data_IF_049025374676
#
_entry.id   IF_049025374676
#
_cell.length_a   1.000
_cell.length_b   1.000
_cell.length_c   1.000
_cell.angle_alpha   90.00
_cell.angle_beta   90.00
_cell.angle_gamma   90.00
#
_symmetry.space_group_name_H-M   'P 1'
#
loop_
_entity.id
_entity.type
_entity.pdbx_description
1 polymer ?
#
# COMPACT_ATOMS: atom_id res chain seq x y z
N UNK A 1 -30.81 20.42 66.77
CA UNK A 1 -29.85 20.79 65.35
C UNK A 1 -29.67 22.30 65.11
N UNK A 2 -28.21 22.20 65.43
CA UNK A 2 -28.44 24.08 65.50
C UNK A 2 -27.56 23.95 63.98
N UNK A 3 -27.36 25.08 63.61
CA UNK A 3 -26.96 25.72 61.91
C UNK A 3 -25.69 25.04 62.08
N UNK A 4 -25.05 25.12 63.06
CA UNK A 4 -23.54 24.84 62.75
C UNK A 4 -23.27 23.40 62.65
N UNK A 5 -24.12 22.50 63.45
CA UNK A 5 -24.26 20.83 63.30
C UNK A 5 -24.85 20.69 61.83
N UNK A 6 -25.63 21.27 61.25
CA UNK A 6 -26.03 21.24 59.61
C UNK A 6 -25.07 21.35 59.07
N UNK A 7 -24.04 22.84 59.10
CA UNK A 7 -22.95 23.17 58.32
C UNK A 7 -21.84 21.85 58.18
N UNK A 8 -21.51 21.45 58.89
CA UNK A 8 -20.55 20.41 59.34
C UNK A 8 -21.21 19.17 58.78
N UNK A 9 -22.53 18.95 58.66
CA UNK A 9 -22.43 17.50 58.17
C UNK A 9 -22.68 17.68 56.45
N UNK A 10 -23.04 18.87 55.89
CA UNK A 10 -23.30 18.87 54.61
C UNK A 10 -21.67 19.49 54.15
N UNK A 11 -20.69 19.71 54.76
CA UNK A 11 -19.36 20.18 54.83
C UNK A 11 -18.14 18.53 54.56
N UNK A 12 -18.72 17.51 55.50
CA UNK A 12 -18.61 16.80 55.17
C UNK A 12 -18.86 15.87 54.15
N UNK A 13 -20.26 15.72 53.66
CA UNK A 13 -20.34 15.24 52.57
C UNK A 13 -19.97 16.16 51.82
N UNK A 14 -19.85 16.88 51.49
CA UNK A 14 -18.77 17.79 50.16
C UNK A 14 -17.78 17.14 49.68
N UNK A 15 -16.98 17.03 51.37
CA UNK A 15 -15.49 15.66 51.00
C UNK A 15 -15.65 14.63 50.61
N UNK A 16 -16.63 13.96 51.17
CA UNK A 16 -16.70 12.45 50.88
C UNK A 16 -17.16 12.34 49.09
N UNK A 17 -17.98 13.29 48.38
CA UNK A 17 -18.20 13.56 47.60
C UNK A 17 -17.26 13.56 46.33
N UNK A 18 -16.24 14.85 46.74
CA UNK A 18 -15.30 15.02 45.68
C UNK A 18 -14.44 14.29 45.83
N UNK A 19 -14.05 13.22 46.66
CA UNK A 19 -13.10 12.21 46.71
C UNK A 19 -13.72 10.62 45.86
N UNK A 20 -15.14 10.70 46.15
CA UNK A 20 -15.88 9.66 45.14
C UNK A 20 -15.44 10.16 43.67
N UNK A 21 -16.01 11.37 43.29
CA UNK A 21 -15.54 11.88 42.31
C UNK A 21 -14.74 11.68 41.42
N UNK A 22 -13.44 12.31 42.20
CA UNK A 22 -11.94 11.92 41.55
C UNK A 22 -12.13 10.59 41.62
N UNK A 23 -12.19 10.00 42.10
CA UNK A 23 -12.13 7.82 41.87
C UNK A 23 -12.79 7.54 40.99
N UNK A 24 -13.80 8.19 40.52
CA UNK A 24 -14.81 7.66 39.72
C UNK A 24 -14.20 8.16 38.07
N UNK A 25 -13.71 9.32 38.32
CA UNK A 25 -13.00 9.78 37.15
C UNK A 25 -11.44 9.10 36.88
N UNK A 26 -10.84 8.69 37.92
CA UNK A 26 -9.68 7.86 37.17
C UNK A 26 -10.38 6.74 36.75
N UNK A 27 -11.25 6.08 37.25
CA UNK A 27 -11.66 4.65 36.87
C UNK A 27 -12.79 4.95 35.61
N UNK A 28 -13.08 6.26 34.87
CA UNK A 28 -13.61 6.24 33.77
C UNK A 28 -12.48 6.15 32.95
N UNK A 29 -11.48 7.12 33.08
CA UNK A 29 -10.02 7.19 32.21
C UNK A 29 -9.86 5.73 31.95
N UNK A 30 -9.38 5.29 33.15
CA UNK A 30 -8.97 3.66 32.86
C UNK A 30 -9.86 2.87 31.84
N UNK A 31 -11.49 2.99 31.77
CA UNK A 31 -11.98 2.35 31.34
C UNK A 31 -11.94 2.97 29.58
N UNK A 32 -12.01 4.22 29.29
CA UNK A 32 -11.64 4.82 28.02
C UNK A 32 -10.29 3.86 27.35
N UNK A 33 -9.19 3.98 28.39
CA UNK A 33 -8.05 3.26 28.03
C UNK A 33 -8.14 2.00 27.43
N UNK A 34 -9.00 0.88 27.96
CA UNK A 34 -9.02 -0.36 27.91
C UNK A 34 -9.95 -0.12 26.57
N UNK A 35 -11.01 0.46 26.47
CA UNK A 35 -12.01 0.60 25.47
C UNK A 35 -11.15 0.38 23.86
N UNK A 36 -10.42 1.84 24.14
CA UNK A 36 -9.40 1.99 23.21
C UNK A 36 -8.40 0.88 22.34
N UNK A 37 -7.97 0.90 23.68
CA UNK A 37 -7.18 -1.08 22.89
C UNK A 37 -7.80 -1.94 22.43
N UNK A 38 -8.61 -2.16 22.68
CA UNK A 38 -9.86 -3.66 22.79
C UNK A 38 -10.16 -3.23 21.03
N UNK A 39 -11.05 -1.57 20.71
CA UNK A 39 -10.96 -1.00 19.64
C UNK A 39 -10.13 -1.25 18.60
N UNK A 40 -8.81 -1.16 18.64
CA UNK A 40 -7.53 -1.19 17.96
C UNK A 40 -7.21 -2.25 17.51
N UNK A 41 -7.70 -3.54 18.82
CA UNK A 41 -7.31 -4.72 18.68
C UNK A 41 -8.55 -5.66 17.59
N UNK A 42 -9.48 -5.34 17.66
CA UNK A 42 -10.72 -5.43 16.80
C UNK A 42 -10.43 -4.87 15.59
N UNK A 43 -10.42 -3.84 15.30
CA UNK A 43 -9.67 -3.39 14.24
C UNK A 43 -8.64 -4.27 13.31
N UNK A 44 -7.60 -4.21 14.33
CA UNK A 44 -6.29 -4.89 13.24
C UNK A 44 -6.81 -6.00 12.91
N UNK A 45 -7.50 -6.86 13.59
CA UNK A 45 -7.77 -8.37 13.97
C UNK A 45 -9.18 -8.48 12.01
N UNK A 46 -9.82 -7.62 12.37
CA UNK A 46 -11.04 -7.53 11.02
C UNK A 46 -9.77 -6.65 9.86
N UNK A 47 -8.94 -5.79 9.71
CA UNK A 47 -8.40 -5.41 8.63
C UNK A 47 -7.20 -6.60 8.20
N UNK A 48 -6.61 -7.38 9.55
CA UNK A 48 -5.87 -8.46 8.81
C UNK A 48 -7.22 -9.69 7.75
N UNK A 49 -8.17 -9.91 8.58
CA UNK A 49 -9.09 -11.32 7.67
C UNK A 49 -9.17 -10.30 6.39
N UNK A 50 -10.02 -8.66 6.14
CA UNK A 50 -10.55 -8.47 4.96
C UNK A 50 -8.35 -8.31 4.25
N UNK A 51 -7.68 -8.42 4.49
CA UNK A 51 -6.45 -8.82 4.00
C UNK A 51 -6.56 -10.24 3.26
N UNK A 52 -6.56 -11.09 3.87
CA UNK A 52 -7.08 -12.40 3.76
C UNK A 52 -7.78 -12.72 2.28
N UNK A 53 -9.03 -11.87 2.55
CA UNK A 53 -10.35 -12.20 1.42
C UNK A 53 -9.38 -11.23 0.61
N UNK A 54 -9.51 -10.23 0.30
CA UNK A 54 -8.77 -9.09 -1.13
C UNK A 54 -7.58 -10.10 -1.68
N UNK A 55 -6.68 -10.76 -1.12
CA UNK A 55 -5.47 -11.59 -1.68
C UNK A 55 -6.08 -13.27 -2.23
N UNK A 56 -7.13 -13.87 -1.19
CA UNK A 56 -8.18 -14.69 -1.97
C UNK A 56 -8.85 -14.51 -3.49
N UNK A 57 -9.42 -13.33 -2.86
CA UNK A 57 -10.66 -12.17 -3.94
C UNK A 57 -9.06 -11.97 -5.49
N UNK A 58 -7.63 -11.66 -5.31
CA UNK A 58 -7.01 -11.15 -6.44
C UNK A 58 -6.81 -12.29 -6.38
N UNK A 59 -6.44 -13.68 -6.19
CA UNK A 59 -5.86 -14.80 -6.32
C UNK A 59 -6.91 -15.58 -7.54
N UNK A 60 -7.98 -15.61 -6.72
CA UNK A 60 -9.24 -16.76 -7.28
C UNK A 60 -9.78 -15.77 -8.29
N UNK A 61 -10.21 -14.19 -8.68
CA UNK A 61 -10.26 -14.16 -9.48
C UNK A 61 -10.19 -13.22 -10.95
N UNK A 62 -8.88 -11.81 -10.11
CA UNK A 62 -8.03 -11.62 -11.07
C UNK A 62 -7.26 -11.78 -11.60
N UNK A 63 -6.35 -12.36 -11.33
CA UNK A 63 -5.26 -13.81 -12.05
C UNK A 63 -5.46 -13.97 -13.02
N UNK A 64 -6.85 -14.87 -12.88
CA UNK A 64 -7.36 -15.55 -14.20
C UNK A 64 -7.87 -14.36 -15.22
N UNK A 65 -8.59 -13.44 -14.52
CA UNK A 65 -9.03 -12.41 -15.51
C UNK A 65 -8.24 -11.71 -15.97
N UNK A 66 -7.04 -11.28 -15.55
CA UNK A 66 -5.63 -10.89 -16.27
C UNK A 66 -5.43 -11.68 -17.47
N UNK A 67 -5.05 -13.19 -16.74
CA UNK A 67 -4.65 -14.15 -17.78
C UNK A 67 -5.49 -14.33 -18.75
N UNK A 68 -6.87 -14.66 -18.86
CA UNK A 68 -7.86 -14.62 -20.13
C UNK A 68 -7.51 -13.32 -21.19
N UNK A 69 -7.45 -11.64 -20.51
CA UNK A 69 -7.28 -11.11 -21.09
C UNK A 69 -5.98 -10.77 -21.91
N UNK A 70 -4.37 -11.36 -21.59
CA UNK A 70 -3.56 -11.70 -22.17
C UNK A 70 -3.73 -12.42 -22.93
N UNK A 71 -4.27 -13.64 -22.51
CA UNK A 71 -4.78 -14.64 -23.93
C UNK A 71 -5.52 -14.50 -25.29
N UNK A 72 -6.26 -13.29 -25.07
CA UNK A 72 -7.65 -12.89 -26.15
C UNK A 72 -6.93 -11.58 -26.38
N UNK A 73 -5.99 -10.63 -25.70
CA UNK A 73 -5.19 -9.74 -26.45
C UNK A 73 -4.12 -10.14 -27.52
N UNK A 74 -3.09 -11.54 -26.95
CA UNK A 74 -2.38 -12.10 -27.85
C UNK A 74 -2.87 -12.46 -29.03
N UNK A 75 -3.93 -13.36 -29.25
CA UNK A 75 -4.91 -13.31 -30.51
C UNK A 75 -5.10 -12.45 -31.57
N UNK A 76 -5.51 -11.43 -30.97
CA UNK A 76 -5.84 -10.42 -31.74
C UNK A 76 -4.59 -9.42 -32.20
N UNK A 77 -4.04 -9.36 -31.77
CA UNK A 77 -2.31 -8.81 -31.30
C UNK A 77 -1.10 -9.54 -30.80
N UNK A 78 -0.56 -10.20 -31.89
CA UNK A 78 0.25 -11.48 -31.70
C UNK A 78 1.67 -10.59 -31.23
N UNK A 79 1.79 -9.48 -31.58
CA UNK A 79 3.21 -8.65 -31.23
C UNK A 79 2.98 -6.92 -30.86
N UNK A 80 2.48 -6.83 -29.59
CA UNK A 80 2.58 -5.64 -29.03
C UNK A 80 3.82 -4.97 -29.47
N UNK A 81 3.86 -3.44 -29.79
CA UNK A 81 4.15 -2.09 -30.26
C UNK A 81 4.97 -2.40 -28.26
N UNK A 82 6.44 -2.30 -28.60
CA UNK A 82 7.40 -1.37 -27.66
C UNK A 82 6.65 -0.11 -27.50
N UNK A 83 6.51 0.30 -26.17
CA UNK A 83 6.22 1.51 -25.37
C UNK A 83 6.67 1.30 -24.25
N UNK A 84 7.84 1.14 -24.05
CA UNK A 84 8.87 1.67 -22.99
C UNK A 84 9.21 3.30 -22.71
N UNK A 85 9.47 3.97 -23.95
CA UNK A 85 9.60 5.07 -24.33
C UNK A 85 8.76 5.92 -24.25
N UNK A 86 7.35 5.29 -24.05
CA UNK A 86 6.61 6.07 -23.69
C UNK A 86 6.12 6.34 -22.10
N UNK A 87 6.81 5.65 -21.11
CA UNK A 87 6.82 5.45 -19.83
C UNK A 87 7.65 6.82 -19.17
N UNK A 88 6.80 7.89 -18.65
CA UNK A 88 7.29 8.87 -17.97
C UNK A 88 6.62 9.10 -16.58
N UNK A 89 6.03 7.87 -16.02
CA UNK A 89 5.43 7.90 -14.74
C UNK A 89 4.66 9.24 -14.07
N UNK A 90 4.52 9.58 -15.30
CA UNK A 90 3.13 10.87 -14.90
C UNK A 90 1.36 10.28 -15.21
N UNK A 91 1.32 8.90 -16.00
CA UNK A 91 0.25 8.00 -16.56
C UNK A 91 -0.56 9.08 -16.94
N UNK A 92 -0.17 9.62 -17.90
CA UNK A 92 -1.01 10.89 -18.83
C UNK A 92 -0.67 11.02 -20.01
N UNK A 93 -1.87 10.64 -21.10
CA UNK A 93 -1.42 10.51 -22.55
C UNK A 93 -2.55 11.05 -23.36
N UNK A 94 -2.22 12.01 -24.29
CA UNK A 94 -3.29 11.83 -24.81
C UNK A 94 -3.19 11.20 -26.26
N UNK A 95 -4.51 10.73 -26.82
CA UNK A 95 -4.63 9.63 -27.43
C UNK A 95 -4.31 10.37 -29.19
N UNK A 96 -4.40 11.82 -29.06
CA UNK A 96 -4.10 12.45 -30.42
C UNK A 96 -2.60 12.70 -30.58
N UNK A 97 -1.84 12.38 -29.78
CA UNK A 97 -0.46 12.08 -29.36
C UNK A 97 0.42 11.26 -29.92
N UNK A 98 -0.43 9.93 -30.05
CA UNK A 98 0.20 8.90 -30.26
C UNK A 98 -0.17 8.33 -31.37
N UNK A 99 1.15 7.28 -32.13
CA UNK A 99 0.99 6.95 -33.22
C UNK A 99 -0.36 6.02 -33.82
N UNK A 100 -0.70 6.23 -34.39
CA UNK A 100 -2.37 5.36 -35.25
C UNK A 100 -2.10 3.95 -34.41
N UNK A 101 -1.05 3.23 -35.56
CA UNK A 101 -0.81 1.71 -34.69
C UNK A 101 -1.20 1.27 -33.62
N UNK A 102 -0.39 2.59 -32.44
CA UNK A 102 -0.92 2.12 -30.88
C UNK A 102 -2.24 2.60 -30.50
N UNK A 103 -2.94 3.45 -31.30
CA UNK A 103 -4.35 3.67 -31.03
C UNK A 103 -5.38 2.63 -31.37
N UNK A 104 -5.28 1.61 -32.32
CA UNK A 104 -5.12 0.45 -32.95
C UNK A 104 -5.27 -0.57 -32.01
N UNK A 105 -4.03 -0.62 -31.64
CA UNK A 105 -3.70 -1.71 -29.99
C UNK A 105 -4.71 -1.26 -28.76
N UNK A 106 -4.58 0.11 -29.04
CA UNK A 106 -5.27 0.46 -27.41
C UNK A 106 -6.51 0.30 -27.48
N UNK A 107 -7.28 0.33 -28.86
CA UNK A 107 -9.05 0.02 -28.72
C UNK A 107 -9.20 -1.17 -28.65
N UNK A 108 -8.25 -2.46 -29.35
CA UNK A 108 -8.13 -3.83 -29.01
C UNK A 108 -7.81 -4.60 -27.96
N UNK A 109 -7.33 -3.31 -26.80
CA UNK A 109 -7.16 -3.88 -25.22
C UNK A 109 -8.24 -3.53 -24.71
N UNK A 110 -8.73 -2.20 -25.28
CA UNK A 110 -10.44 -1.95 -24.43
C UNK A 110 -11.48 -3.22 -24.89
N UNK A 111 -11.33 -3.55 -26.23
CA UNK A 111 -12.26 -4.83 -26.57
C UNK A 111 -12.09 -5.86 -25.79
N UNK A 112 -11.02 -6.72 -24.84
CA UNK A 112 -10.41 -7.73 -24.77
C UNK A 112 -11.09 -6.97 -22.97
N UNK A 113 -11.20 -6.06 -22.49
CA UNK A 113 -12.01 -5.78 -21.65
C UNK A 113 -11.08 -5.43 -20.54
N UNK A 114 -9.80 -4.68 -20.73
CA UNK A 114 -8.85 -4.22 -19.58
C UNK A 114 -9.81 -2.88 -18.65
N UNK A 115 -10.48 -2.39 -19.06
CA UNK A 115 -11.40 -1.50 -18.06
C UNK A 115 -11.82 -2.32 -17.12
N UNK A 116 -12.48 -3.77 -17.24
CA UNK A 116 -13.01 -4.14 -15.99
C UNK A 116 -12.00 -4.42 -15.09
N UNK A 117 -10.96 -4.97 -15.63
CA UNK A 117 -9.17 -4.63 -14.51
C UNK A 117 -9.39 -3.93 -14.02
N UNK A 118 -8.97 -3.12 -15.06
CA UNK A 118 -8.60 -1.22 -14.34
C UNK A 118 -9.55 -0.75 -12.80
N UNK A 119 -10.84 -1.32 -13.30
CA UNK A 119 -11.57 -0.95 -12.14
C UNK A 119 -11.67 -1.76 -10.85
N UNK A 120 -11.45 -2.90 -10.89
CA UNK A 120 -11.14 -3.94 -9.90
C UNK A 120 -10.07 -3.50 -9.35
N UNK A 121 -8.83 -3.12 -9.76
CA UNK A 121 -7.88 -2.51 -9.18
C UNK A 121 -7.45 -1.14 -8.28
N UNK A 122 -9.30 -0.51 -8.72
CA UNK A 122 -9.23 0.86 -8.68
C UNK A 122 -9.66 0.66 -6.95
N UNK A 123 -10.75 -0.28 -7.12
CA UNK A 123 -11.04 -0.82 -5.75
C UNK A 123 -10.51 -1.34 -5.00
N UNK A 124 -9.61 -2.52 -5.60
CA UNK A 124 -8.41 -3.08 -4.58
C UNK A 124 -7.35 -1.48 -3.96
N UNK A 125 -6.93 -0.62 -4.52
CA UNK A 125 -6.26 0.03 -4.25
C UNK A 125 -6.30 1.02 -3.27
N UNK A 126 -8.00 1.32 -3.54
CA UNK A 126 -8.69 1.93 -2.51
C UNK A 126 -8.33 1.14 -0.73
N UNK A 127 -8.96 -0.07 -0.85
CA UNK A 127 -8.81 -0.67 0.28
C UNK A 127 -7.57 -1.21 0.81
N UNK A 128 -6.33 -1.01 0.07
CA UNK A 128 -5.00 -0.87 0.72
C UNK A 128 -4.65 0.59 1.15
N UNK A 129 -4.41 1.67 0.52
CA UNK A 129 -4.47 3.05 0.53
C UNK A 129 -5.36 3.78 1.82
N UNK A 130 -6.57 3.23 2.08
CA UNK A 130 -7.48 3.70 2.85
C UNK A 130 -6.88 2.60 4.52
N UNK A 131 -6.12 1.80 4.33
CA UNK A 131 -5.89 0.91 5.37
C UNK A 131 -6.86 0.36 5.86
N UNK A 132 -7.51 0.00 5.49
CA UNK A 132 -9.10 -1.08 5.63
C UNK A 132 -8.55 -2.83 5.12
N UNK A 133 -7.18 -2.89 5.13
CA UNK A 133 -6.81 -3.70 5.40
C UNK A 133 -5.00 -3.89 5.98
N UNK A 134 -4.41 -4.86 6.41
CA UNK A 134 -2.94 -4.41 6.36
C UNK A 134 -1.98 -4.41 5.32
N UNK A 135 -0.99 -3.49 5.05
CA UNK A 135 -0.62 -3.46 3.61
C UNK A 135 0.63 -5.28 3.69
N UNK A 136 1.12 -4.52 4.83
CA UNK A 136 2.41 -6.10 5.50
C UNK A 136 1.96 -7.01 4.40
N UNK A 137 0.38 -7.68 4.94
CA UNK A 137 0.19 -8.90 4.04
C UNK A 137 -0.05 -8.56 2.69
N UNK A 138 -0.85 -7.84 2.57
CA UNK A 138 -0.77 -7.58 1.15
C UNK A 138 0.41 -7.53 0.07
N UNK A 139 1.50 -6.86 0.49
CA UNK A 139 2.87 -6.31 -0.13
C UNK A 139 3.45 -7.63 -0.72
N UNK A 140 4.25 -8.03 0.47
CA UNK A 140 4.70 -9.61 0.16
C UNK A 140 4.19 -10.52 -1.24
N UNK A 141 2.85 -11.03 -1.34
CA UNK A 141 2.61 -11.93 -2.54
C UNK A 141 2.31 -10.92 -3.47
N UNK A 142 1.87 -9.61 -3.88
CA UNK A 142 1.11 -8.99 -4.83
C UNK A 142 1.72 -7.92 -5.50
N UNK A 143 2.33 -7.05 -4.75
CA UNK A 143 2.76 -5.91 -4.86
C UNK A 143 4.08 -5.85 -6.76
N UNK A 144 4.36 -6.92 -6.60
CA UNK A 144 5.35 -7.21 -7.62
C UNK A 144 4.60 -7.72 -8.97
N UNK A 145 3.54 -8.28 -8.97
CA UNK A 145 2.49 -8.47 -9.80
C UNK A 145 2.25 -7.31 -10.81
N UNK A 146 1.59 -6.66 -9.25
CA UNK A 146 0.75 -5.52 -9.29
C UNK A 146 1.04 -4.81 -9.95
N UNK A 147 2.90 -4.18 -10.04
CA UNK A 147 3.89 -3.30 -10.46
C UNK A 147 3.78 -3.27 -12.05
N UNK A 148 3.91 -4.70 -12.03
CA UNK A 148 4.58 -5.30 -13.42
C UNK A 148 3.25 -5.53 -14.64
N UNK A 149 2.11 -5.35 -13.82
CA UNK A 149 1.00 -5.24 -14.73
C UNK A 149 0.58 -3.75 -15.11
N UNK A 150 1.01 -2.64 -14.15
CA UNK A 150 0.70 -1.06 -14.24
C UNK A 150 1.56 -0.50 -15.31
N UNK A 151 3.17 -1.17 -14.80
CA UNK A 151 3.77 -1.08 -16.28
C UNK A 151 3.62 -1.61 -17.69
N UNK A 152 3.11 -2.91 -17.20
CA UNK A 152 3.06 -3.18 -19.04
C UNK A 152 2.14 -2.60 -19.71
N UNK A 153 0.48 -1.75 -18.88
CA UNK A 153 -0.43 -1.29 -19.58
C UNK A 153 -0.52 0.07 -18.82
N UNK A 154 0.86 0.45 -18.75
CA UNK A 154 0.46 1.97 -18.67
C UNK A 154 -0.07 2.76 -19.83
N UNK A 155 0.12 2.97 -20.82
CA UNK A 155 -0.28 3.45 -22.14
C UNK A 155 -1.32 3.51 -22.19
N UNK A 156 -2.34 2.54 -22.11
CA UNK A 156 -4.15 2.40 -21.85
C UNK A 156 -4.87 2.75 -20.86
N UNK A 157 -4.18 2.76 -19.71
CA UNK A 157 -4.26 3.56 -18.10
C UNK A 157 -4.15 4.95 -18.51
N UNK A 158 -3.01 5.38 -19.15
CA UNK A 158 -2.64 6.97 -19.21
C UNK A 158 -3.47 7.41 -20.04
N UNK A 159 -4.30 7.02 -21.29
CA UNK A 159 -4.79 7.26 -22.07
C UNK A 159 -6.53 7.28 -21.21
N UNK A 160 -7.02 6.40 -20.92
CA UNK A 160 -8.57 6.61 -19.56
C UNK A 160 -8.17 7.51 -19.09
N UNK A 161 -6.98 7.61 -18.25
CA UNK A 161 -7.11 8.73 -17.28
C UNK A 161 -7.46 10.12 -18.13
N UNK A 162 -6.61 10.55 -19.41
CA UNK A 162 -6.56 11.68 -19.76
C UNK A 162 -8.32 11.72 -20.25
N UNK A 163 -8.80 10.93 -20.26
CA UNK A 163 -10.30 11.10 -20.96
C UNK A 163 -11.13 10.76 -19.47
N UNK A 164 -10.55 11.14 -18.73
CA UNK A 164 -11.19 11.63 -17.16
C UNK A 164 -11.86 10.21 -16.46
N UNK A 165 -11.25 9.25 -16.48
CA UNK A 165 -11.56 7.54 -16.14
C UNK A 165 -10.56 7.85 -15.07
N UNK A 166 -11.35 7.55 -13.60
CA UNK A 166 -10.81 7.83 -11.81
C UNK A 166 -10.00 6.91 -11.83
N UNK A 167 -8.90 6.59 -12.06
CA UNK A 167 -8.03 5.69 -11.67
C UNK A 167 -6.30 6.10 -10.55
N UNK A 168 -7.08 7.05 -9.58
CA UNK A 168 -5.73 7.43 -8.81
C UNK A 168 -5.47 6.62 -8.04
N UNK A 169 -5.99 5.61 -7.69
CA UNK A 169 -5.85 5.05 -6.38
C UNK A 169 -4.80 3.69 -6.75
N UNK A 170 -5.15 3.38 -8.41
CA UNK A 170 -4.22 2.78 -8.68
C UNK A 170 -2.78 2.70 -9.15
N UNK A 171 -2.58 4.35 -9.65
CA UNK A 171 -1.32 4.58 -9.65
C UNK A 171 -0.68 5.08 -8.49
N UNK A 172 -1.25 5.90 -7.07
CA UNK A 172 -1.00 6.39 -6.24
C UNK A 172 -0.08 4.86 -4.94
N UNK A 173 -1.11 3.32 -5.14
CA UNK A 173 -1.16 2.34 -5.07
C UNK A 173 0.26 2.29 -5.78
N UNK A 174 0.59 1.86 -7.10
CA UNK A 174 1.68 2.02 -7.52
C UNK A 174 2.92 2.14 -7.63
N UNK A 175 2.86 3.98 -7.55
CA UNK A 175 3.93 4.39 -6.86
C UNK A 175 4.72 3.97 -5.24
N UNK A 176 3.44 4.44 -4.44
CA UNK A 176 3.69 3.72 -3.14
C UNK A 176 4.21 2.13 -2.99
N UNK A 177 4.25 1.49 -4.04
CA UNK A 177 4.58 0.00 -3.90
C UNK A 177 5.97 -0.20 -4.92
N UNK A 178 5.82 0.41 -5.85
CA UNK A 178 7.45 1.01 -6.62
C UNK A 178 8.79 1.70 -5.77
N UNK A 179 8.11 2.82 -5.27
CA UNK A 179 9.03 3.35 -4.13
C UNK A 179 9.42 2.22 -2.98
N UNK A 180 8.75 1.58 -2.33
CA UNK A 180 9.27 0.39 -1.66
C UNK A 180 10.22 -0.77 -2.14
N UNK A 181 9.60 -1.07 -3.02
CA UNK A 181 10.45 -1.95 -4.49
C UNK A 181 11.99 -1.52 -4.34
N UNK A 182 12.14 -0.79 -4.66
CA UNK A 182 13.07 0.12 -5.15
C UNK A 182 14.39 0.27 -3.81
N UNK A 183 13.78 0.68 -2.22
CA UNK A 183 14.47 0.78 -1.34
C UNK A 183 14.10 -0.38 -1.06
N UNK A 184 13.75 -1.78 -0.98
CA UNK A 184 14.05 -3.45 -1.06
C UNK A 184 15.10 -3.93 -1.76
N UNK A 185 15.32 -3.63 -2.92
CA UNK A 185 16.38 -3.34 -3.78
C UNK A 185 17.76 -2.76 -3.54
N UNK A 186 17.57 -1.81 -3.07
CA UNK A 186 18.76 -0.87 -2.81
C UNK A 186 19.32 -1.73 -1.10
N UNK A 187 18.73 -1.78 -0.55
CA UNK A 187 18.76 -2.63 0.59
C UNK A 187 19.79 -3.99 0.96
N UNK A 188 19.34 -4.84 -0.50
CA UNK A 188 20.02 -5.63 -0.78
C UNK A 188 20.85 -5.76 -1.17
N UNK A 189 21.59 -4.65 -2.47
CA UNK A 189 22.53 -4.30 -3.14
C UNK A 189 23.56 -3.70 -1.78
N UNK A 190 23.37 -3.04 -0.44
CA UNK A 190 24.33 -3.27 0.49
C UNK A 190 24.53 -4.44 1.28
N UNK A 191 23.82 -5.17 1.16
CA UNK A 191 23.96 -6.19 2.08
C UNK A 191 25.26 -7.03 1.51
N UNK A 192 24.85 -7.39 0.08
CA UNK A 192 25.58 -7.54 -1.08
C UNK A 192 26.99 -7.19 -0.81
N UNK A 193 27.32 -6.05 -0.91
CA UNK A 193 28.30 -5.01 -0.89
C UNK A 193 28.93 -5.25 0.17
N UNK A 194 28.11 -5.16 1.29
CA UNK A 194 29.08 -6.05 2.59
C UNK A 194 29.40 -7.03 2.74
N UNK A 195 28.84 -8.48 2.29
CA UNK A 195 29.35 -9.45 2.31
C UNK A 195 30.25 -9.53 1.56
N UNK A 196 30.66 -9.09 -0.03
CA UNK A 196 31.85 -8.89 -0.37
C UNK A 196 33.25 -8.19 -0.24
N UNK A 197 32.63 -7.11 0.81
CA UNK A 197 33.77 -6.62 1.61
C UNK A 197 34.21 -7.44 2.65
N UNK A 198 33.04 -7.65 3.74
CA UNK A 198 33.82 -8.83 4.57
C UNK A 198 34.55 -10.42 4.09
N UNK A 199 34.14 -10.62 2.81
CA UNK A 199 35.29 -11.72 2.27
C UNK A 199 36.66 -11.33 1.72
N UNK A 200 36.50 -9.98 1.04
CA UNK A 200 38.05 -9.45 0.72
C UNK A 200 38.74 -8.81 1.46
N UNK A 201 37.96 -8.20 2.61
CA UNK A 201 38.76 -7.36 3.70
C UNK A 201 39.46 -8.13 4.71
N UNK A 202 39.54 -9.77 4.58
CA UNK A 202 40.49 -10.53 5.34
C UNK A 202 41.04 -10.59 4.51
N UNK A 203 41.75 -10.68 3.00
CA UNK A 203 42.56 -10.54 2.07
C UNK A 203 43.44 -9.54 1.92
N UNK A 204 42.81 -8.05 2.22
CA UNK A 204 43.99 -7.36 2.35
C UNK A 204 44.87 -7.08 3.28
N UNK A 205 46.09 -6.98 3.13
CA UNK A 205 47.12 -6.70 4.28
C UNK A 205 47.77 -5.45 3.39
N UNK A 206 47.31 -4.43 4.44
CA UNK A 206 47.78 -3.03 3.70
C UNK A 206 49.81 -3.17 4.18
N UNK A 207 50.82 -3.40 3.49
CA UNK A 207 52.14 -3.74 3.54
C UNK A 207 52.13 -1.97 4.26
N UNK A 208 52.89 -2.06 5.64
CA UNK A 208 53.57 -1.10 5.96
C UNK A 208 54.46 -0.57 5.68
N UNK A 209 54.23 0.85 5.62
CA UNK A 209 55.42 1.86 4.41
C UNK A 209 56.59 1.79 5.07
N UNK A 210 57.28 1.46 3.85
CA UNK A 210 59.09 1.14 4.01
C UNK A 210 60.23 2.47 4.56
N UNK A 211 60.24 2.35 5.65
CA UNK A 211 61.19 3.65 6.20
C UNK A 211 60.75 3.72 7.67
N UNK A 212 60.41 2.80 8.31
CA UNK A 212 60.68 2.76 9.70
C UNK A 212 61.79 2.01 10.66
N UNK A 213 63.03 2.38 10.25
CA UNK A 213 64.00 1.71 10.96
C UNK A 213 65.09 3.04 11.23
#
# INVERSE_FOLDING_TARGET
MTYEDLKDYLEFAYYVSSILLLIGLIVAIRQLRLVKKDMKDRNHRAAVEKSVEHLTYYAQKFIPAYSKYREDLKKEVPKRIDTSDLFDGKFYHDIKTLDKRLVVELIIQQDCGISQLFNELEFFSIAVLEGLVVEEIMYSPVAKAYCQMIENEHVILSVMRSKGAPFKNVIELYRKWKDREEVEEYQLQIKDAKNKIKLKGNSYKSKPPIGTN
#
